data_IF_060469717043
#
_entry.id   IF_060469717043
#
_cell.length_a   1.000
_cell.length_b   1.000
_cell.length_c   1.000
_cell.angle_alpha   90.00
_cell.angle_beta   90.00
_cell.angle_gamma   90.00
#
_symmetry.space_group_name_H-M   'P 1'
#
loop_
_entity.id
_entity.type
_entity.pdbx_description
1 polymer ?
#
# COMPACT_ATOMS: atom_id res chain seq x y z
N UNK A 1 4.73 -17.46 5.49
CA UNK A 1 4.19 -16.18 6.30
C UNK A 1 3.23 -15.77 5.94
N UNK A 2 2.26 -14.89 6.75
CA UNK A 2 0.87 -14.54 6.90
C UNK A 2 0.45 -13.07 7.09
N UNK A 3 -0.16 -12.72 6.93
CA UNK A 3 -0.73 -11.90 6.95
C UNK A 3 -1.71 -10.86 8.05
N UNK A 4 -2.18 -9.93 9.01
CA UNK A 4 -2.91 -9.94 9.49
C UNK A 4 -4.61 -10.32 9.02
N UNK A 5 -4.56 -10.35 8.19
CA UNK A 5 -6.19 -10.62 7.37
C UNK A 5 -5.86 -12.56 7.39
N UNK A 6 -5.17 -12.80 7.34
CA UNK A 6 -4.82 -14.61 7.07
C UNK A 6 -6.64 -15.11 7.61
N UNK A 7 -6.79 -14.83 8.82
CA UNK A 7 -7.99 -15.63 9.15
C UNK A 7 -9.42 -14.92 8.99
N UNK A 8 -9.37 -13.66 8.25
CA UNK A 8 -10.23 -13.09 8.07
C UNK A 8 -10.83 -13.86 6.76
N UNK A 9 -9.50 -13.46 5.82
CA UNK A 9 -9.30 -14.32 4.17
C UNK A 9 -10.14 -15.63 4.04
N UNK A 10 -9.97 -16.64 5.21
CA UNK A 10 -9.75 -18.10 5.86
C UNK A 10 -11.49 -17.56 5.80
N UNK A 11 -12.19 -16.78 6.57
CA UNK A 11 -13.62 -16.81 7.31
C UNK A 11 -14.27 -16.54 6.19
N UNK A 12 -13.81 -15.64 4.59
CA UNK A 12 -14.46 -15.10 3.57
C UNK A 12 -14.43 -16.34 2.60
N UNK A 13 -14.01 -17.58 2.62
CA UNK A 13 -14.07 -18.34 1.82
C UNK A 13 -12.34 -18.63 0.83
N UNK A 14 -11.81 -17.86 1.14
CA UNK A 14 -10.17 -17.53 -0.02
C UNK A 14 -9.77 -18.87 -0.26
N UNK A 15 -9.41 -18.85 -1.91
CA UNK A 15 -8.65 -20.16 -2.05
C UNK A 15 -6.91 -19.46 -2.15
N UNK A 16 -6.42 -20.23 -1.11
CA UNK A 16 -5.05 -19.76 -0.88
C UNK A 16 -3.76 -20.08 -2.43
N UNK A 17 -2.59 -19.49 -2.27
CA UNK A 17 -1.54 -19.78 -3.07
C UNK A 17 -0.52 -19.22 -1.87
N UNK A 18 0.87 -20.01 -2.47
CA UNK A 18 2.05 -19.67 -2.20
C UNK A 18 2.56 -18.12 -3.06
N UNK A 19 2.69 -17.18 -2.88
CA UNK A 19 3.04 -15.98 -3.22
C UNK A 19 3.84 -15.40 -2.78
N UNK A 20 5.48 -15.59 -3.45
CA UNK A 20 6.55 -15.00 -2.51
C UNK A 20 6.76 -15.44 -1.29
N UNK A 21 6.67 -16.81 -0.40
CA UNK A 21 6.73 -16.79 0.46
C UNK A 21 5.56 -16.71 1.56
N UNK A 22 4.40 -15.93 1.14
CA UNK A 22 3.40 -15.95 1.66
C UNK A 22 1.96 -16.36 1.43
N UNK A 23 0.86 -16.75 2.25
CA UNK A 23 0.09 -17.68 2.03
C UNK A 23 -1.14 -16.27 1.49
N UNK A 24 -1.35 -16.34 0.26
CA UNK A 24 -2.32 -14.92 -0.26
C UNK A 24 -3.47 -15.42 -0.84
N UNK A 25 -4.58 -14.83 -0.21
CA UNK A 25 -5.80 -15.13 -1.29
C UNK A 25 -5.21 -14.99 -2.96
N UNK A 26 -5.61 -16.25 -3.29
CA UNK A 26 -5.56 -16.43 -5.04
C UNK A 26 -6.75 -15.35 -5.80
N UNK A 27 -8.38 -16.22 -4.66
CA UNK A 27 -9.26 -15.57 -5.36
C UNK A 27 -10.54 -15.86 -4.23
N UNK A 28 -11.49 -15.43 -4.00
CA UNK A 28 -12.38 -15.28 -3.05
C UNK A 28 -13.73 -16.23 -3.89
N UNK A 29 -14.00 -16.14 -5.33
CA UNK A 29 -15.53 -16.38 -6.02
C UNK A 29 -14.38 -17.30 -7.37
N UNK A 30 -13.75 -16.31 -8.28
CA UNK A 30 -13.35 -16.43 -9.52
C UNK A 30 -12.38 -15.54 -9.69
N UNK A 31 -11.80 -15.49 -10.19
CA UNK A 31 -10.46 -14.89 -10.97
C UNK A 31 -10.97 -13.61 -11.95
N UNK A 32 -12.27 -14.02 -13.12
CA UNK A 32 -12.79 -13.59 -14.25
C UNK A 32 -13.83 -12.65 -12.95
N UNK A 33 -14.53 -13.07 -12.42
CA UNK A 33 -15.79 -11.97 -11.53
C UNK A 33 -14.96 -11.33 -10.87
N UNK A 34 -14.04 -11.30 -9.92
CA UNK A 34 -13.40 -10.30 -9.16
C UNK A 34 -12.43 -9.29 -9.94
N UNK A 35 -11.95 -9.73 -11.18
CA UNK A 35 -11.72 -9.05 -12.08
C UNK A 35 -12.40 -8.23 -12.86
N UNK A 36 -13.68 -8.60 -13.15
CA UNK A 36 -14.80 -7.59 -13.59
C UNK A 36 -15.39 -6.90 -12.33
N UNK A 37 -15.41 -7.33 -11.53
CA UNK A 37 -16.20 -6.58 -10.61
C UNK A 37 -14.91 -4.81 -10.42
N UNK A 38 -14.20 -5.13 -10.05
CA UNK A 38 -12.59 -4.09 -9.88
C UNK A 38 -13.19 -3.27 -11.21
N UNK A 39 -13.45 -3.95 -12.70
CA UNK A 39 -13.63 -2.86 -13.91
C UNK A 39 -14.74 -2.24 -13.52
N UNK A 40 -16.33 -2.60 -13.03
CA UNK A 40 -17.49 -2.27 -12.93
C UNK A 40 -17.77 -1.90 -11.91
N UNK A 41 -16.94 -1.84 -10.99
CA UNK A 41 -17.73 -1.16 -9.55
C UNK A 41 -16.11 -1.38 -8.48
N UNK A 42 -15.96 -1.63 -7.63
CA UNK A 42 -14.71 -1.86 -6.44
C UNK A 42 -14.31 -2.70 -5.92
N UNK A 43 -13.49 -3.05 -5.79
CA UNK A 43 -12.65 -4.19 -5.15
C UNK A 43 -11.61 -3.79 -4.26
N UNK A 44 -11.66 -5.02 -3.10
CA UNK A 44 -10.57 -4.46 -2.04
C UNK A 44 -9.61 -5.53 -1.81
N UNK A 45 -8.51 -5.59 -1.89
CA UNK A 45 -7.47 -6.40 -1.92
C UNK A 45 -6.61 -6.29 -0.48
N UNK A 46 -6.12 -7.13 0.22
CA UNK A 46 -5.21 -7.33 0.80
C UNK A 46 -3.40 -7.23 0.25
N UNK A 47 -2.83 -6.43 0.52
CA UNK A 47 -1.39 -6.39 -0.49
C UNK A 47 -0.04 -6.10 0.70
N UNK A 48 -0.60 -6.63 2.15
CA UNK A 48 0.11 -6.30 3.18
C UNK A 48 1.69 -6.65 2.90
N UNK A 49 1.39 -7.96 2.01
CA UNK A 49 2.80 -8.82 1.83
C UNK A 49 4.11 -8.25 1.27
N UNK A 50 3.85 -7.01 0.77
CA UNK A 50 4.51 -5.74 0.06
C UNK A 50 5.23 -4.84 1.40
N UNK A 51 6.72 -4.34 1.14
CA UNK A 51 7.64 -3.98 2.45
C UNK A 51 7.01 -2.56 2.46
N UNK A 52 7.83 -1.71 3.55
CA UNK A 52 7.59 -0.72 4.15
C UNK A 52 8.35 -0.28 4.70
N UNK A 53 8.79 0.24 4.01
CA UNK A 53 10.09 1.30 4.98
C UNK A 53 10.38 2.38 4.61
N UNK A 54 10.55 3.22 6.11
CA UNK A 54 10.31 4.59 6.23
C UNK A 54 12.22 5.00 5.93
N UNK A 55 12.35 6.23 5.13
CA UNK A 55 13.66 6.78 5.26
C UNK A 55 13.48 8.18 5.63
N UNK A 56 14.05 8.65 6.87
CA UNK A 56 13.91 10.01 7.40
C UNK A 56 15.39 10.69 7.78
N UNK A 57 15.35 11.82 8.08
CA UNK A 57 17.08 12.83 8.23
C UNK A 57 16.99 13.41 6.78
N UNK A 58 17.57 14.38 7.26
CA UNK A 58 17.76 15.66 6.31
C UNK A 58 18.83 15.53 5.09
N UNK A 59 18.58 14.11 5.17
CA UNK A 59 19.80 13.86 3.98
C UNK A 59 19.29 12.70 3.53
N UNK A 60 18.09 12.57 3.61
CA UNK A 60 16.94 11.42 2.69
C UNK A 60 16.66 11.58 1.54
N UNK A 61 16.03 12.27 0.90
CA UNK A 61 15.62 13.07 -0.21
C UNK A 61 16.65 13.04 -1.35
N UNK A 62 18.18 13.42 -0.86
CA UNK A 62 19.73 13.34 -1.26
C UNK A 62 19.73 12.09 -1.84
N UNK A 63 19.52 11.03 -1.11
CA UNK A 63 19.29 9.06 -0.61
C UNK A 63 18.70 8.28 -1.45
N UNK A 64 17.60 8.89 -1.75
CA UNK A 64 16.26 8.37 -2.70
C UNK A 64 17.00 8.76 -3.99
N UNK A 65 17.19 10.36 -4.20
CA UNK A 65 17.45 10.42 -5.58
C UNK A 65 18.47 10.13 -6.23
N UNK A 66 19.86 9.59 -5.47
CA UNK A 66 21.05 8.51 -5.61
C UNK A 66 20.38 7.27 -5.86
N UNK A 67 19.61 6.73 -5.37
CA UNK A 67 19.39 5.01 -5.41
C UNK A 67 18.35 4.79 -6.54
N UNK A 68 17.60 5.67 -6.66
CA UNK A 68 16.62 5.54 -7.99
C UNK A 68 16.48 6.39 -9.17
N UNK A 69 15.82 5.68 -9.74
CA UNK A 69 15.60 6.30 -11.42
C UNK A 69 15.50 7.91 -11.07
N UNK A 70 14.22 8.09 -10.36
CA UNK A 70 13.76 9.01 -10.30
C UNK A 70 14.36 9.87 -8.87
N UNK A 71 14.64 11.47 -9.46
CA UNK A 71 14.56 12.19 -8.85
C UNK A 71 13.63 13.04 -7.66
N UNK A 72 13.79 12.29 -6.15
CA UNK A 72 13.19 12.55 -5.57
C UNK A 72 12.95 14.13 -4.81
N UNK A 73 13.84 14.82 -5.22
CA UNK A 73 13.88 16.46 -5.21
C UNK A 73 12.99 17.29 -5.85
N UNK A 74 12.18 16.47 -6.96
CA UNK A 74 11.09 17.13 -8.01
C UNK A 74 10.43 16.94 -7.03
N UNK A 75 9.91 15.67 -6.45
CA UNK A 75 8.37 15.18 -6.01
C UNK A 75 8.05 15.75 -4.71
N UNK A 76 7.11 16.80 -4.58
CA UNK A 76 6.79 17.44 -3.79
C UNK A 76 5.84 16.94 -2.39
N UNK A 77 5.83 16.64 -1.25
CA UNK A 77 5.18 16.42 -0.23
C UNK A 77 3.68 16.19 -0.77
N UNK A 78 3.36 15.35 0.01
CA UNK A 78 2.25 14.62 -0.27
C UNK A 78 1.94 14.18 -1.85
N UNK A 79 2.95 13.94 -2.53
CA UNK A 79 3.11 13.19 -3.60
C UNK A 79 4.16 12.40 -3.60
N UNK A 80 3.65 11.05 -4.33
CA UNK A 80 4.98 9.89 -4.49
C UNK A 80 5.05 9.64 -5.66
N UNK A 81 5.56 8.43 -6.72
CA UNK A 81 6.29 8.37 -7.61
C UNK A 81 6.37 6.84 -7.76
N UNK A 82 6.54 6.40 -9.13
CA UNK A 82 7.02 5.09 -9.28
C UNK A 82 8.21 5.04 -9.69
N UNK A 83 9.24 4.17 -9.48
CA UNK A 83 10.81 4.25 -9.49
C UNK A 83 10.79 3.02 -9.81
N UNK A 84 12.44 3.11 -10.37
CA UNK A 84 13.25 1.68 -9.92
C UNK A 84 14.29 2.05 -9.27
N UNK A 85 14.67 1.21 -8.47
CA UNK A 85 16.29 0.82 -8.03
C UNK A 85 17.27 0.15 -8.96
N UNK A 86 18.24 0.34 -8.72
CA UNK A 86 19.55 0.23 -9.70
C UNK A 86 20.81 0.09 -8.78
N UNK A 87 21.36 -1.30 -9.47
CA UNK A 87 22.68 -1.51 -8.86
C UNK A 87 23.78 -0.25 -9.62
N UNK A 88 25.44 -0.12 -9.15
CA UNK A 88 26.70 0.36 -9.69
C UNK A 88 26.22 0.10 -10.79
N UNK A 89 25.82 -1.17 -11.77
CA UNK A 89 26.12 -1.88 -12.78
C UNK A 89 24.89 -1.13 -13.80
N UNK A 90 23.81 -0.68 -13.49
CA UNK A 90 22.40 -0.12 -13.94
C UNK A 90 21.59 -1.42 -14.19
N UNK A 91 21.49 -2.39 -13.49
CA UNK A 91 20.81 -3.30 -13.23
C UNK A 91 19.51 -3.54 -12.34
N UNK A 92 18.58 -3.56 -12.50
CA UNK A 92 17.38 -3.46 -11.59
C UNK A 92 17.86 -4.30 -10.29
N UNK A 93 17.42 -4.19 -9.37
CA UNK A 93 17.29 -4.41 -8.14
C UNK A 93 15.57 -4.84 -7.88
N UNK A 94 14.83 -3.64 -7.84
CA UNK A 94 13.46 -3.69 -7.55
C UNK A 94 12.73 -2.31 -8.39
N UNK A 95 11.73 -2.74 -8.66
CA UNK A 95 10.73 -1.52 -8.77
C UNK A 95 9.79 -1.47 -8.24
N UNK A 96 9.55 0.11 -7.47
CA UNK A 96 8.49 0.54 -6.59
C UNK A 96 7.84 1.85 -6.85
N UNK A 97 7.51 1.97 -5.49
CA UNK A 97 6.54 3.23 -5.66
C UNK A 97 7.23 3.78 -4.16
N UNK A 98 7.53 5.22 -4.36
CA UNK A 98 8.19 5.84 -2.77
C UNK A 98 6.79 7.01 -2.89
N UNK A 99 6.31 7.48 -1.54
CA UNK A 99 5.89 8.64 -0.65
C UNK A 99 6.70 9.67 -0.44
N UNK A 100 6.50 11.00 -0.65
CA UNK A 100 6.76 12.06 0.39
C UNK A 100 5.59 12.76 0.88
N UNK A 101 5.81 12.07 2.66
CA UNK A 101 4.61 12.60 3.69
C UNK A 101 5.16 13.85 4.21
N UNK A 102 6.39 14.68 4.00
CA UNK A 102 6.96 15.77 4.50
C UNK A 102 8.33 15.55 5.48
N UNK A 103 8.15 15.20 6.19
CA UNK A 103 9.39 14.81 7.62
C UNK A 103 9.92 13.27 6.89
N UNK A 104 9.50 12.68 6.35
CA UNK A 104 9.87 11.50 5.95
C UNK A 104 9.38 10.88 4.69
N UNK A 105 9.88 10.18 3.75
CA UNK A 105 9.62 9.13 3.23
C UNK A 105 8.87 7.59 3.31
N UNK A 106 8.05 7.38 2.68
CA UNK A 106 7.43 5.24 2.87
C UNK A 106 8.46 5.43 1.32
N UNK A 107 9.05 4.08 1.60
CA UNK A 107 9.35 3.15 0.05
C UNK A 107 8.79 2.10 0.23
N UNK A 108 7.83 1.53 -0.62
CA UNK A 108 7.29 0.41 -0.80
C UNK A 108 7.68 -1.08 -1.71
N UNK A 109 8.69 -1.28 -1.49
CA UNK A 109 9.15 -3.10 -1.92
C UNK A 109 8.21 -3.69 -2.43
N UNK A 110 8.79 -4.54 -3.44
CA UNK A 110 7.99 -6.02 -3.64
C UNK A 110 7.78 -6.99 -2.41
N UNK A 111 6.94 -7.72 -2.46
CA UNK A 111 7.13 -8.49 -1.62
C UNK A 111 8.23 -9.47 -1.53
N UNK A 112 9.01 -9.69 -0.44
CA UNK A 112 10.27 -10.41 0.04
C UNK A 112 11.79 -9.92 -0.59
N UNK A 113 11.23 -8.54 -0.71
CA UNK A 113 12.63 -7.54 -1.17
C UNK A 113 12.76 -6.86 -0.36
N UNK A 114 12.13 -6.32 0.79
CA UNK A 114 12.52 -5.42 2.12
C UNK A 114 13.95 -5.48 2.50
N UNK A 115 13.90 -6.79 3.27
CA UNK A 115 15.60 -7.17 3.72
C UNK A 115 16.34 -6.20 2.68
N UNK A 116 16.69 -6.65 1.42
CA UNK A 116 17.29 -6.73 0.29
C UNK A 116 17.37 -4.98 0.53
N UNK A 117 16.24 -4.10 -0.08
CA UNK A 117 16.03 -2.90 0.05
C UNK A 117 16.78 -1.92 1.01
N UNK A 118 16.50 -2.51 2.25
CA UNK A 118 16.96 -1.79 3.43
C UNK A 118 18.56 -1.88 3.52
N UNK A 119 19.18 -3.33 3.34
CA UNK A 119 20.47 -3.18 3.48
C UNK A 119 21.12 -2.33 1.95
N UNK A 120 19.65 -2.16 1.51
CA UNK A 120 21.20 -1.36 -0.31
C UNK A 120 21.02 0.04 0.19
N UNK A 121 19.73 0.60 0.69
CA UNK A 121 19.30 1.79 1.12
C UNK A 121 20.94 2.18 2.52
N UNK A 122 20.94 1.53 3.28
CA UNK A 122 21.98 1.10 4.47
C UNK A 122 23.61 1.68 3.48
N UNK A 123 24.11 0.90 3.06
CA UNK A 123 25.03 0.85 2.24
C UNK A 123 25.75 1.72 1.41
N UNK A 124 24.12 2.93 0.77
CA UNK A 124 24.11 3.98 -0.07
C UNK A 124 24.08 5.02 0.50
N UNK A 125 23.68 5.20 2.30
CA UNK A 125 23.22 6.37 2.70
C UNK A 125 24.82 7.22 3.39
N UNK A 126 24.28 8.25 3.40
CA UNK A 126 25.18 9.47 3.66
C UNK A 126 24.85 10.57 4.57
N UNK A 127 25.62 10.29 5.55
CA UNK A 127 25.04 11.71 6.11
C UNK A 127 24.30 11.43 7.39
N UNK A 128 22.88 12.15 7.69
CA UNK A 128 21.72 12.03 8.54
C UNK A 128 20.54 11.36 8.08
N UNK A 129 20.60 9.88 7.71
CA UNK A 129 19.67 9.29 7.45
C UNK A 129 19.46 7.98 8.28
N UNK A 130 17.87 7.98 8.30
CA UNK A 130 17.23 6.71 9.09
C UNK A 130 16.78 6.12 8.54
N UNK A 131 17.03 4.52 8.13
CA UNK A 131 16.10 3.86 7.08
C UNK A 131 15.57 2.57 8.45
N UNK A 132 13.97 2.63 8.49
CA UNK A 132 13.47 1.61 9.65
C UNK A 132 12.39 0.46 8.49
N UNK A 133 12.45 -0.54 8.54
CA UNK A 133 11.52 -1.54 7.83
C UNK A 133 10.34 -1.68 8.70
N UNK A 134 9.52 -0.84 8.40
CA UNK A 134 8.13 -1.24 9.09
C UNK A 134 7.35 -2.66 8.73
N UNK A 135 7.49 -3.28 7.89
CA UNK A 135 6.83 -4.58 7.20
C UNK A 135 5.95 -4.76 7.75
N UNK A 136 5.95 -5.21 9.32
CA UNK A 136 5.81 -6.33 9.96
C UNK A 136 4.28 -5.29 10.70
N UNK A 137 4.75 -4.44 11.11
CA UNK A 137 3.73 -3.12 11.60
C UNK A 137 2.87 -2.73 10.94
N UNK A 138 2.83 -2.60 9.61
CA UNK A 138 1.97 -1.64 8.97
C UNK A 138 1.09 -3.07 7.74
N UNK A 139 -0.27 -2.66 7.47
CA UNK A 139 -1.03 -3.63 6.72
C UNK A 139 -1.28 -2.90 5.78
N UNK A 140 -1.62 -2.97 4.55
CA UNK A 140 -1.93 -2.32 3.32
C UNK A 140 -3.04 -2.76 1.97
N UNK A 141 -4.37 -2.04 2.10
CA UNK A 141 -5.32 -2.57 1.56
C UNK A 141 -5.39 -1.82 0.51
N UNK A 142 -5.53 -2.34 -0.82
CA UNK A 142 -5.77 -1.34 -1.95
C UNK A 142 -7.19 -1.68 -2.39
N UNK A 143 -7.69 -0.27 -2.09
CA UNK A 143 -9.19 -0.42 -2.59
C UNK A 143 -9.31 0.24 -3.96
N UNK A 144 -9.98 -0.70 -5.12
CA UNK A 144 -9.50 -0.03 -6.48
C UNK A 144 -10.62 -0.63 -7.57
N UNK A 145 -11.02 0.77 -8.15
CA UNK A 145 -12.24 0.71 -9.27
C UNK A 145 -12.63 1.87 -9.13
N UNK A 146 -13.74 2.13 -9.96
CA UNK A 146 -14.30 3.56 -10.95
C UNK A 146 -15.47 4.41 -9.23
N UNK A 147 -15.78 3.17 -8.14
CA UNK A 147 -16.40 3.50 -6.98
C UNK A 147 -15.62 3.46 -5.62
N UNK A 148 -14.24 3.70 -6.16
CA UNK A 148 -13.46 3.45 -4.64
C UNK A 148 -13.66 4.86 -4.00
N UNK A 149 -13.92 6.01 -4.35
CA UNK A 149 -14.09 7.58 -3.55
C UNK A 149 -15.48 7.38 -3.20
N UNK A 150 -16.41 7.01 -3.53
CA UNK A 150 -17.87 6.90 -2.75
C UNK A 150 -17.85 5.88 -1.53
N UNK A 151 -17.00 4.97 -1.70
CA UNK A 151 -16.49 3.38 -0.41
C UNK A 151 -16.30 4.35 0.41
N UNK A 152 -14.79 4.90 0.22
CA UNK A 152 -13.82 5.75 1.51
C UNK A 152 -14.63 6.81 1.63
N UNK A 153 -15.70 7.54 0.99
CA UNK A 153 -16.32 8.28 1.68
C UNK A 153 -17.49 8.17 3.07
N UNK A 154 -17.61 6.58 2.58
CA UNK A 154 -18.71 5.82 3.75
C UNK A 154 -18.12 5.46 5.16
N UNK A 155 -16.66 5.29 5.20
CA UNK A 155 -15.89 5.42 6.27
C UNK A 155 -14.85 6.16 6.91
N UNK A 156 -14.45 7.07 6.11
CA UNK A 156 -13.93 8.65 6.27
C UNK A 156 -14.54 9.46 6.71
N UNK A 157 -14.26 10.57 7.06
CA UNK A 157 -14.57 11.91 7.97
C UNK A 157 -14.00 13.40 7.31
N UNK A 158 -13.47 12.80 6.00
CA UNK A 158 -12.62 14.03 5.32
C UNK A 158 -13.04 13.59 3.27
N UNK A 159 -12.79 14.21 2.86
CA UNK A 159 -12.30 14.26 1.66
C UNK A 159 -11.29 14.32 1.18
N UNK A 160 -10.52 12.88 0.63
CA UNK A 160 -9.15 12.89 0.03
C UNK A 160 -9.00 13.57 -0.82
N UNK A 161 -9.07 14.64 -1.99
CA UNK A 161 -9.06 14.85 -2.76
C UNK A 161 -7.71 14.96 -3.76
N UNK A 162 -7.54 13.67 -3.70
CA UNK A 162 -5.64 13.58 -4.05
C UNK A 162 -5.24 13.48 -5.29
N UNK A 163 -4.39 14.43 -6.29
CA UNK A 163 -4.27 13.71 -7.27
C UNK A 163 -3.51 12.63 -7.61
N UNK A 164 -3.04 12.17 -8.94
CA UNK A 164 -3.22 10.81 -9.24
C UNK A 164 -1.30 10.57 -8.54
N UNK A 165 -1.27 9.56 -8.14
CA UNK A 165 0.24 9.60 -6.87
C UNK A 165 0.28 10.31 -5.96
N UNK A 166 -1.15 11.27 -5.43
CA UNK A 166 -1.03 12.03 -4.52
C UNK A 166 -0.70 11.35 -2.97
N UNK A 167 -0.24 11.78 -2.03
CA UNK A 167 -0.92 10.69 -0.50
C UNK A 167 -1.12 11.87 1.02
N UNK A 168 -1.56 11.52 1.59
CA UNK A 168 -1.41 12.26 2.32
C UNK A 168 -1.02 11.00 3.93
N UNK A 169 -0.96 11.68 5.47
CA UNK A 169 -1.07 10.77 6.16
C UNK A 169 -1.89 11.27 7.27
N UNK A 170 -3.05 10.84 7.81
CA UNK A 170 -4.24 10.39 8.31
C UNK A 170 -4.08 10.09 9.82
N UNK A 171 -5.05 10.44 10.68
CA UNK A 171 -5.22 10.34 12.03
C UNK A 171 -6.33 9.04 12.01
N UNK A 172 -6.65 8.47 13.10
CA UNK A 172 -7.73 7.47 13.53
C UNK A 172 -8.67 8.19 13.35
N UNK A 173 -8.96 9.72 13.93
CA UNK A 173 -9.94 9.99 14.43
C UNK A 173 -10.74 10.73 12.94
N UNK A 174 -10.32 10.46 11.83
CA UNK A 174 -10.51 10.87 10.25
C UNK A 174 -11.50 9.89 9.81
N UNK A 175 -11.83 8.60 10.93
CA UNK A 175 -12.57 7.24 10.14
C UNK A 175 -13.58 7.44 10.74
N UNK A 176 -14.54 6.79 10.46
CA UNK A 176 -15.99 6.35 11.48
C UNK A 176 -16.28 4.90 11.88
N UNK A 177 -14.86 4.44 12.43
CA UNK A 177 -14.57 3.41 13.26
C UNK A 177 -13.30 4.13 14.09
N UNK A 178 -13.83 3.72 15.44
CA UNK A 178 -12.87 3.68 16.76
C UNK A 178 -12.18 2.78 16.47
N UNK A 179 -10.20 3.51 16.49
CA UNK A 179 -9.15 2.46 16.42
C UNK A 179 -8.03 3.53 17.01
N UNK A 180 -6.97 3.17 17.57
CA UNK A 180 -6.05 3.38 17.75
C UNK A 180 -4.55 3.35 16.76
N UNK A 181 -4.02 4.63 16.02
CA UNK A 181 -3.24 3.67 15.02
C UNK A 181 -3.24 5.22 14.14
N UNK A 182 -2.33 4.87 12.83
CA UNK A 182 -2.22 5.64 11.88
C UNK A 182 -2.61 5.37 10.72
N UNK A 183 -3.03 6.15 9.53
CA UNK A 183 -2.95 5.89 8.37
C UNK A 183 -2.44 6.54 7.24
N UNK A 184 -1.26 6.21 6.45
CA UNK A 184 -0.91 6.88 5.13
C UNK A 184 -1.77 6.38 4.11
N UNK A 185 -2.79 7.27 2.91
CA UNK A 185 -3.76 7.05 2.08
C UNK A 185 -2.66 7.28 0.81
N UNK A 186 -2.57 6.81 -0.10
CA UNK A 186 -2.56 7.39 -1.55
C UNK A 186 -3.30 7.02 -2.17
N UNK A 187 -3.57 7.80 -3.49
CA UNK A 187 -3.97 7.52 -5.23
C UNK A 187 -3.27 7.09 -5.68
N UNK A 188 -2.87 5.84 -5.21
CA UNK A 188 -2.24 4.54 -6.11
C UNK A 188 -2.97 3.51 -6.45
N UNK A 189 -2.35 2.46 -7.38
CA UNK A 189 -2.81 1.09 -7.45
C UNK A 189 -2.31 0.59 -8.69
N UNK A 190 -2.55 -0.71 -9.07
CA UNK A 190 -1.89 -1.61 -9.88
C UNK A 190 -2.95 -2.50 -11.30
N UNK A 191 -4.35 -1.68 -10.91
CA UNK A 191 -5.47 -2.20 -11.40
C UNK A 191 -5.62 -1.19 -12.61
N UNK A 192 -5.03 0.03 -12.82
CA UNK A 192 -5.55 0.33 -14.08
C UNK A 192 -7.08 1.70 -13.78
N UNK A 193 -7.49 1.47 -12.88
CA UNK A 193 -8.99 1.99 -12.38
C UNK A 193 -8.07 2.82 -11.42
N UNK A 194 -8.80 3.77 -11.37
CA UNK A 194 -9.06 4.66 -10.38
C UNK A 194 -9.46 3.58 -8.38
N UNK A 195 -8.59 4.72 -7.79
CA UNK A 195 -7.79 3.67 -6.71
C UNK A 195 -7.10 4.29 -5.82
N UNK A 196 -7.06 3.72 -4.21
CA UNK A 196 -6.39 4.26 -3.24
C UNK A 196 -5.72 2.69 -2.42
N UNK A 197 -4.65 3.47 -1.87
CA UNK A 197 -3.90 2.31 -1.08
C UNK A 197 -3.90 2.79 0.28
N UNK A 198 -4.04 2.09 1.22
CA UNK A 198 -4.13 2.38 2.56
C UNK A 198 -2.88 1.76 3.73
N UNK A 199 -2.37 2.40 4.07
CA UNK A 199 -1.33 1.79 5.01
C UNK A 199 -1.36 1.94 6.07
N UNK A 200 -1.57 1.25 7.38
CA UNK A 200 -2.98 1.08 8.73
C UNK A 200 -1.27 0.83 9.81
N UNK A 201 -0.79 1.35 10.48
CA UNK A 201 -0.85 0.89 11.36
C UNK A 201 -1.56 0.69 12.98
N UNK A 202 -1.82 0.09 13.62
CA UNK A 202 -1.14 -1.15 14.26
C UNK A 202 -1.45 -2.39 12.59
N UNK A 203 -0.90 -3.21 12.52
CA UNK A 203 -1.18 -3.72 11.15
C UNK A 203 -2.71 -4.76 11.49
N UNK A 204 -3.08 -5.36 12.49
CA UNK A 204 -4.32 -5.98 13.10
C UNK A 204 -5.39 -5.12 12.71
N UNK A 205 -5.51 -3.71 12.75
CA UNK A 205 -6.51 -2.78 12.39
C UNK A 205 -7.04 -2.97 11.23
N UNK A 206 -6.52 -3.13 10.44
CA UNK A 206 -6.54 -3.68 8.94
C UNK A 206 -7.81 -4.89 8.84
N UNK A 207 -8.25 -5.83 9.78
CA UNK A 207 -8.85 -6.27 9.90
C UNK A 207 -10.57 -5.92 10.46
N UNK A 208 -10.21 -4.90 10.79
CA UNK A 208 -11.77 -3.98 11.26
C UNK A 208 -11.92 -3.10 9.83
N UNK A 209 -11.01 -2.26 9.76
CA UNK A 209 -11.25 -1.33 8.58
C UNK A 209 -11.48 -2.47 6.98
N UNK A 210 -11.34 -3.07 6.86
CA UNK A 210 -11.72 -4.20 5.46
C UNK A 210 -13.01 -4.67 5.77
N UNK A 211 -13.61 -4.93 6.91
CA UNK A 211 -14.90 -5.54 7.23
C UNK A 211 -15.82 -4.68 7.33
N UNK A 212 -15.31 -3.00 7.64
CA UNK A 212 -16.42 -1.91 7.46
C UNK A 212 -16.16 -1.20 6.05
N UNK A 213 -14.78 -1.45 4.94
CA UNK A 213 -15.17 -1.37 3.92
C UNK A 213 -16.30 -2.65 2.92
N UNK A 214 -16.13 -3.56 3.47
CA UNK A 214 -17.31 -4.91 3.13
C UNK A 214 -18.65 -4.35 3.38
N UNK A 215 -18.86 -4.12 4.64
CA UNK A 215 -20.37 -3.61 4.77
C UNK A 215 -20.63 -2.15 4.45
N UNK A 216 -19.98 -1.15 4.61
CA UNK A 216 -20.45 0.08 3.88
C UNK A 216 -20.55 0.18 2.24
N UNK A 217 -19.46 -0.74 1.67
CA UNK A 217 -19.23 -0.99 0.53
C UNK A 217 -20.14 -1.31 -0.40
N UNK A 218 -20.80 -2.50 0.35
CA UNK A 218 -22.24 -3.27 -0.26
C UNK A 218 -23.21 -3.03 -1.14
N UNK A 219 -23.48 -1.23 -1.32
CA UNK A 219 -24.26 -1.13 -2.08
C UNK A 219 -23.97 -0.35 -2.83
N UNK A 220 -22.47 -0.36 -2.94
CA UNK A 220 -22.02 -0.07 -4.43
C UNK A 220 -21.32 -1.52 -5.31
N UNK A 221 -21.49 -2.64 -4.16
CA UNK A 221 -21.25 -3.92 -4.76
C UNK A 221 -19.62 -4.05 -5.19
N UNK A 222 -19.04 -3.52 -4.39
CA UNK A 222 -17.86 -4.14 -3.49
C UNK A 222 -17.67 -5.53 -2.98
N UNK A 223 -16.08 -6.23 -3.24
CA UNK A 223 -15.82 -7.48 -3.02
C UNK A 223 -14.67 -7.49 -2.49
N UNK A 224 -14.03 -8.31 -1.59
CA UNK A 224 -13.05 -9.11 -1.43
C UNK A 224 -12.59 -9.62 -2.86
N UNK A 225 -10.70 -8.84 -3.70
CA UNK A 225 -10.21 -9.93 -4.51
C UNK A 225 -9.01 -9.92 -3.87
N UNK A 226 -9.02 -11.48 -5.04
CA UNK A 226 -7.83 -11.84 -4.79
C UNK A 226 -6.92 -11.65 -5.63
N UNK A 227 -5.02 -12.06 -5.67
CA UNK A 227 -4.30 -11.70 -6.24
C UNK A 227 -4.17 -12.31 -7.37
N UNK A 228 -4.91 -13.42 -7.92
CA UNK A 228 -5.10 -13.52 -9.07
C UNK A 228 -5.49 -12.86 -10.18
N UNK A 229 -6.60 -12.03 -9.62
CA UNK A 229 -7.62 -11.03 -10.19
C UNK A 229 -7.21 -9.77 -11.02
N UNK A 230 -5.78 -9.36 -10.26
CA UNK A 230 -4.92 -7.86 -10.27
C UNK A 230 -4.94 -7.97 -11.79
#
# INVERSE_FOLDING_TARGET
MRTALYDLHKELGAVFTNFMGYEMPLYYKSIQEEHLNVRHSVGVFDVSHMGKIFVRGEDAEELLSKITVENAEKIKEGMGQYTLLLDENGNIIDDEVFLNLGEEYLIVPNAGMHDKIAEWMEKNAEGNVEIEDVSDEYSILAIQGKLSDEVLKEILNIDLNLKFFGCMDISANNFKIDFEGRCIISRTGYTGERGYEMYITPAEIAVSIFKKLLEEGEKYGIMPVGIGAR
#
